data_IF_781273586502
#
_entry.id   IF_781273586502
#
_cell.length_a   1.000
_cell.length_b   1.000
_cell.length_c   1.000
_cell.angle_alpha   90.00
_cell.angle_beta   90.00
_cell.angle_gamma   90.00
#
_symmetry.space_group_name_H-M   'P 1'
#
loop_
_entity.id
_entity.type
_entity.pdbx_description
1 polymer ?
#
# COMPACT_ATOMS: atom_id res chain seq x y z
N UNK A 1 5.41 11.52 -35.37
CA UNK A 1 5.27 10.16 -34.98
C UNK A 1 3.06 10.18 -34.08
N UNK A 2 2.24 9.71 -33.86
CA UNK A 2 1.38 9.71 -33.60
C UNK A 2 1.65 9.62 -32.44
N UNK A 3 0.51 10.33 -31.32
CA UNK A 3 1.14 10.51 -29.79
C UNK A 3 0.53 8.79 -29.57
N UNK A 4 1.91 8.65 -28.40
CA UNK A 4 1.50 7.18 -27.56
C UNK A 4 0.56 6.72 -26.87
N UNK A 5 -0.22 7.72 -26.49
CA UNK A 5 -1.83 7.25 -25.91
C UNK A 5 -2.40 8.07 -26.41
N UNK A 6 -3.58 8.38 -26.56
CA UNK A 6 -4.85 9.66 -26.31
C UNK A 6 -5.72 9.14 -25.47
N UNK A 7 -6.51 9.81 -24.77
CA UNK A 7 -7.60 9.67 -23.79
C UNK A 7 -8.88 10.14 -25.07
N UNK A 8 -9.86 8.98 -24.78
CA UNK A 8 -10.78 9.32 -25.46
C UNK A 8 -12.31 8.48 -24.69
N UNK A 9 -13.50 9.24 -25.22
CA UNK A 9 -14.57 8.78 -24.66
C UNK A 9 -15.34 7.76 -24.75
N UNK A 10 -16.15 6.86 -23.64
CA UNK A 10 -16.20 5.63 -23.76
C UNK A 10 -17.25 5.30 -25.94
N UNK A 11 -17.58 6.80 -25.67
CA UNK A 11 -18.95 6.94 -26.54
C UNK A 11 -18.35 6.90 -28.19
N UNK A 12 -17.24 7.25 -28.49
CA UNK A 12 -16.04 7.00 -29.47
C UNK A 12 -15.78 5.80 -30.14
N UNK A 13 -15.92 6.19 -31.20
CA UNK A 13 -16.30 4.80 -32.05
C UNK A 13 -14.61 3.61 -32.05
N UNK A 14 -14.94 2.94 -32.11
CA UNK A 14 -13.78 1.52 -31.68
C UNK A 14 -12.99 1.54 -33.05
N UNK A 15 -11.55 2.12 -32.56
CA UNK A 15 -10.92 1.69 -33.80
C UNK A 15 -10.56 0.27 -34.74
N UNK A 16 -10.39 -0.05 -36.42
CA UNK A 16 -10.45 -0.55 -36.57
C UNK A 16 -9.71 -2.19 -35.89
N UNK A 17 -9.53 -3.11 -35.60
CA UNK A 17 -8.62 -4.19 -35.54
C UNK A 17 -8.55 -3.50 -34.19
N UNK A 18 -9.08 -2.87 -32.98
CA UNK A 18 -8.87 -2.57 -31.55
C UNK A 18 -9.66 -3.66 -31.02
N UNK A 19 -9.40 -3.96 -29.56
CA UNK A 19 -10.71 -4.49 -28.86
C UNK A 19 -10.30 -3.04 -27.27
N UNK A 20 -11.32 -3.72 -26.27
CA UNK A 20 -11.08 -2.77 -25.13
C UNK A 20 -10.98 -4.12 -23.93
N UNK A 21 -10.20 -3.40 -23.27
CA UNK A 21 -9.20 -4.10 -21.71
C UNK A 21 -9.93 -3.11 -21.12
N UNK A 22 -10.75 -3.99 -20.08
CA UNK A 22 -11.30 -3.24 -18.93
C UNK A 22 -9.98 -2.98 -18.04
N UNK A 23 -10.14 -1.82 -16.79
CA UNK A 23 -9.39 -1.67 -15.88
C UNK A 23 -9.71 -2.99 -15.07
N UNK A 24 -8.63 -3.03 -14.36
CA UNK A 24 -8.71 -4.14 -13.07
C UNK A 24 -7.63 -5.00 -12.59
N UNK A 25 -7.02 -5.43 -13.94
CA UNK A 25 -5.88 -6.87 -14.35
C UNK A 25 -4.35 -5.96 -14.87
N UNK A 26 -3.81 -5.50 -13.36
CA UNK A 26 -2.66 -4.65 -13.78
C UNK A 26 -1.83 -5.36 -14.62
N UNK A 27 -1.06 -6.17 -14.82
CA UNK A 27 -0.43 -7.32 -15.77
C UNK A 27 -0.78 -6.89 -17.23
N UNK A 28 -2.53 -7.29 -17.29
CA UNK A 28 -2.63 -7.29 -18.43
C UNK A 28 -2.86 -5.64 -19.23
N UNK A 29 -2.93 -4.65 -18.29
CA UNK A 29 -2.87 -3.79 -18.75
C UNK A 29 -1.67 -2.98 -19.15
N UNK A 30 -0.21 -3.55 -18.33
CA UNK A 30 0.85 -3.19 -18.60
C UNK A 30 1.41 -3.68 -20.02
N UNK A 31 1.27 -4.57 -19.76
CA UNK A 31 1.92 -5.83 -21.31
C UNK A 31 0.88 -5.45 -22.20
N UNK A 32 0.02 -5.08 -22.48
CA UNK A 32 -0.51 -4.22 -23.49
C UNK A 32 -0.10 -2.90 -23.81
N UNK A 33 0.24 -2.61 -22.99
CA UNK A 33 0.57 -0.74 -23.66
C UNK A 33 1.75 -1.32 -24.23
N UNK A 34 2.74 -2.13 -23.12
CA UNK A 34 4.12 -2.15 -23.82
C UNK A 34 3.92 -2.67 -24.88
N UNK A 35 3.35 -3.50 -25.65
CA UNK A 35 3.49 -4.31 -26.73
C UNK A 35 2.41 -3.64 -27.91
N UNK A 36 1.71 -2.60 -27.73
CA UNK A 36 1.28 -1.88 -28.42
C UNK A 36 2.25 -0.46 -28.81
N UNK A 37 3.06 -0.31 -27.85
CA UNK A 37 3.59 0.96 -28.35
C UNK A 37 4.83 0.71 -28.97
N UNK A 38 5.47 -0.52 -28.47
CA UNK A 38 6.50 -1.45 -29.23
C UNK A 38 6.32 -2.15 -30.62
N UNK A 39 5.19 -1.60 -31.32
CA UNK A 39 4.30 -2.42 -32.50
C UNK A 39 4.14 -0.99 -33.13
N UNK A 40 4.54 0.27 -32.63
CA UNK A 40 4.90 2.04 -32.79
C UNK A 40 3.03 1.98 -33.18
N UNK A 41 2.15 1.98 -32.23
CA UNK A 41 0.76 1.78 -32.71
C UNK A 41 0.11 2.79 -31.29
N UNK A 42 -0.97 3.12 -31.41
CA UNK A 42 -1.47 4.43 -30.10
C UNK A 42 -2.14 3.60 -29.32
N UNK A 43 -2.19 3.58 -28.05
CA UNK A 43 -3.23 3.06 -26.34
C UNK A 43 -4.05 4.53 -26.73
N UNK A 44 -5.49 3.92 -27.05
CA UNK A 44 -6.74 4.79 -26.27
C UNK A 44 -6.81 4.40 -24.84
N UNK A 45 -6.73 5.82 -24.02
CA UNK A 45 -7.33 5.48 -23.04
C UNK A 45 -9.11 5.94 -22.55
N UNK A 46 -9.54 5.05 -22.23
CA UNK A 46 -11.33 5.01 -22.05
C UNK A 46 -11.61 5.92 -20.79
N UNK A 47 -11.78 7.10 -20.75
CA UNK A 47 -12.05 7.89 -19.56
C UNK A 47 -13.42 8.37 -19.31
N UNK A 48 -14.11 8.39 -18.93
CA UNK A 48 -15.68 8.86 -18.42
C UNK A 48 -15.49 9.24 -16.92
N UNK A 49 -15.95 10.86 -16.27
CA UNK A 49 -16.12 11.93 -15.48
C UNK A 49 -14.69 11.49 -14.92
N UNK A 50 -13.58 11.62 -15.22
CA UNK A 50 -12.37 11.71 -14.88
C UNK A 50 -11.66 10.21 -14.35
N UNK A 51 -13.03 9.59 -15.03
CA UNK A 51 -12.60 7.96 -14.36
C UNK A 51 -11.87 7.22 -15.45
N UNK A 52 -10.70 6.80 -14.98
CA UNK A 52 -10.19 5.77 -16.52
C UNK A 52 -10.94 4.34 -16.33
N UNK A 53 -11.73 3.96 -17.44
CA UNK A 53 -12.48 2.87 -17.31
C UNK A 53 -12.02 1.16 -17.80
N UNK A 54 -10.51 1.72 -18.86
CA UNK A 54 -9.77 0.84 -19.43
C UNK A 54 -8.69 1.26 -20.96
N UNK A 55 -8.51 0.34 -21.35
CA UNK A 55 -7.39 0.99 -22.52
C UNK A 55 -8.16 -0.03 -23.59
N UNK A 56 -7.95 0.68 -24.74
CA UNK A 56 -8.20 -0.17 -25.86
C UNK A 56 -7.01 -0.34 -26.71
N UNK A 57 -6.61 -1.63 -27.18
CA UNK A 57 -5.15 -2.32 -27.85
C UNK A 57 -5.68 -2.96 -29.12
N UNK A 58 -4.55 -3.33 -29.91
CA UNK A 58 -5.12 -4.13 -31.21
C UNK A 58 -5.56 -5.50 -30.54
N UNK A 59 -6.22 -6.28 -31.38
CA UNK A 59 -7.13 -7.29 -30.90
C UNK A 59 -5.99 -8.00 -30.93
N UNK A 60 -4.97 -8.82 -32.48
CA UNK A 60 -3.63 -9.59 -31.90
C UNK A 60 -2.82 -9.71 -30.74
N UNK A 61 -2.85 -8.34 -30.37
CA UNK A 61 -1.58 -8.05 -29.48
C UNK A 61 -2.66 -8.45 -27.52
N UNK A 62 -3.92 -7.97 -27.58
CA UNK A 62 -4.79 -8.43 -26.47
C UNK A 62 -4.83 -10.11 -26.24
N UNK A 63 -5.37 -10.78 -27.34
CA UNK A 63 -4.73 -12.24 -27.59
C UNK A 63 -3.57 -12.44 -26.84
N UNK A 64 -2.83 -12.34 -27.80
CA UNK A 64 -1.66 -12.84 -26.51
C UNK A 64 -1.21 -12.22 -25.63
N UNK A 65 -1.89 -11.05 -24.88
CA UNK A 65 -1.45 -10.53 -23.43
C UNK A 65 -2.39 -11.52 -22.81
N UNK A 66 -3.41 -12.22 -22.88
CA UNK A 66 -4.65 -12.88 -22.53
C UNK A 66 -4.11 -14.04 -22.37
N UNK A 67 -3.64 -14.86 -23.22
CA UNK A 67 -2.55 -16.17 -23.81
C UNK A 67 -1.67 -16.12 -22.50
N UNK A 68 -0.58 -15.16 -22.41
CA UNK A 68 0.69 -15.01 -21.74
C UNK A 68 0.56 -14.81 -20.16
N UNK A 69 -0.78 -14.12 -20.14
CA UNK A 69 -1.12 -14.02 -18.87
C UNK A 69 -1.90 -15.41 -18.22
N UNK A 70 -2.73 -16.18 -18.72
CA UNK A 70 -3.25 -17.49 -18.15
C UNK A 70 -1.63 -18.28 -18.07
N UNK A 71 -0.39 -18.54 -19.12
CA UNK A 71 0.05 -19.55 -18.62
C UNK A 71 1.44 -19.37 -17.75
N UNK A 72 1.44 -17.57 -17.64
CA UNK A 72 2.49 -17.56 -16.32
C UNK A 72 1.74 -17.13 -14.84
N UNK A 73 0.22 -17.29 -14.84
CA UNK A 73 -0.26 -16.94 -13.72
C UNK A 73 0.24 -17.95 -12.02
N UNK A 74 0.03 -18.82 -13.09
CA UNK A 74 0.59 -19.77 -11.70
C UNK A 74 2.59 -19.59 -10.81
N UNK A 75 3.52 -19.26 -12.07
CA UNK A 75 4.41 -18.59 -11.88
C UNK A 75 4.72 -17.34 -11.02
N UNK A 76 3.73 -16.02 -11.73
CA UNK A 76 3.71 -15.16 -10.69
C UNK A 76 3.00 -15.20 -9.19
N UNK A 77 1.91 -16.29 -9.40
CA UNK A 77 1.18 -16.19 -7.98
C UNK A 77 2.81 -16.72 -7.09
N UNK A 78 3.32 -17.71 -7.61
CA UNK A 78 4.02 -18.76 -6.58
C UNK A 78 5.62 -17.55 -5.87
N UNK A 79 5.96 -16.89 -6.83
CA UNK A 79 6.79 -15.39 -6.62
C UNK A 79 6.85 -14.63 -5.81
N UNK A 80 4.94 -14.12 -5.95
CA UNK A 80 4.36 -13.48 -5.17
C UNK A 80 4.23 -13.77 -3.50
N UNK A 81 3.97 -15.41 -3.36
CA UNK A 81 3.77 -15.79 -2.02
C UNK A 81 5.38 -15.91 -1.59
N UNK A 82 6.42 -16.14 -2.49
CA UNK A 82 7.73 -16.20 -1.84
C UNK A 82 8.32 -14.98 -1.78
N UNK A 83 7.67 -13.87 -2.37
CA UNK A 83 8.27 -12.55 -1.69
C UNK A 83 7.33 -11.84 -0.34
N UNK A 84 6.20 -12.74 -0.40
CA UNK A 84 5.72 -12.55 0.98
C UNK A 84 5.58 -12.89 2.30
N UNK A 85 6.11 -14.25 2.08
CA UNK A 85 6.93 -14.86 2.78
C UNK A 85 8.10 -14.20 3.64
N UNK A 86 9.24 -14.23 2.36
CA UNK A 86 10.46 -13.37 2.65
C UNK A 86 10.38 -12.13 3.25
N UNK A 87 9.21 -11.01 3.14
CA UNK A 87 9.13 -9.57 3.84
C UNK A 87 8.50 -9.70 5.34
N UNK A 88 7.84 -11.24 5.46
CA UNK A 88 7.04 -11.47 6.94
C UNK A 88 8.50 -12.15 7.60
N UNK A 89 9.54 -13.16 7.30
CA UNK A 89 10.39 -13.28 7.39
C UNK A 89 11.27 -12.16 8.00
N UNK A 90 11.62 -11.35 7.44
CA UNK A 90 12.51 -9.66 7.28
C UNK A 90 11.83 -9.08 8.70
N UNK A 91 10.73 -9.06 8.58
CA UNK A 91 10.13 -8.34 9.66
C UNK A 91 9.66 -9.19 11.05
N UNK A 92 9.88 -9.90 10.89
CA UNK A 92 10.16 -11.39 11.87
C UNK A 92 11.41 -11.14 12.45
N UNK A 93 12.55 -11.33 11.65
CA UNK A 93 14.18 -11.09 12.33
C UNK A 93 14.24 -9.79 13.02
N UNK A 94 13.47 -8.67 12.54
CA UNK A 94 13.80 -7.24 12.86
C UNK A 94 13.22 -7.01 13.77
N UNK A 95 11.75 -7.95 14.28
CA UNK A 95 11.39 -7.60 15.62
C UNK A 95 11.91 -8.44 17.04
N UNK A 96 12.30 -9.40 16.64
CA UNK A 96 13.32 -9.92 17.32
C UNK A 96 14.18 -8.94 17.72
N UNK A 97 15.06 -8.79 17.12
CA UNK A 97 16.12 -7.81 17.04
C UNK A 97 15.80 -6.66 17.74
N UNK A 98 14.93 -5.55 17.72
CA UNK A 98 14.26 -4.67 18.48
C UNK A 98 13.54 -4.50 19.83
N UNK A 99 13.21 -6.01 19.52
CA UNK A 99 11.75 -6.21 21.17
C UNK A 99 12.30 -7.85 21.34
N UNK A 100 13.24 -7.62 22.16
CA UNK A 100 13.92 -9.38 22.25
C UNK A 100 13.43 -10.12 23.22
N UNK A 101 12.12 -9.24 24.16
CA UNK A 101 11.85 -9.66 25.09
C UNK A 101 9.98 -9.37 25.54
N UNK A 102 9.35 -9.44 23.91
CA UNK A 102 8.15 -9.15 23.25
C UNK A 102 7.76 -10.72 23.48
N UNK A 103 6.42 -10.64 24.36
CA UNK A 103 5.65 -12.08 24.61
C UNK A 103 5.18 -12.72 23.22
N UNK A 104 5.58 -13.81 22.58
CA UNK A 104 5.35 -14.84 21.89
C UNK A 104 3.65 -14.33 20.88
N UNK A 105 2.86 -14.63 21.78
CA UNK A 105 1.33 -14.19 21.17
C UNK A 105 1.15 -12.63 20.50
N UNK A 106 1.91 -11.58 21.38
CA UNK A 106 1.68 -10.00 20.43
C UNK A 106 2.76 -10.43 19.44
N UNK A 107 3.83 -10.69 19.49
CA UNK A 107 5.19 -10.96 18.67
C UNK A 107 4.04 -11.41 17.54
N UNK A 108 3.61 -12.36 17.04
CA UNK A 108 2.25 -12.56 15.96
C UNK A 108 1.51 -11.97 15.74
N UNK A 109 0.48 -11.33 16.65
CA UNK A 109 -0.48 -10.57 16.50
C UNK A 109 0.14 -9.26 15.44
N UNK A 110 1.36 -8.42 16.11
CA UNK A 110 2.06 -7.37 15.15
C UNK A 110 2.44 -7.91 13.79
N UNK A 111 3.14 -8.73 14.00
CA UNK A 111 3.56 -9.65 12.36
C UNK A 111 1.53 -9.97 11.69
N UNK A 112 0.75 -10.33 12.10
CA UNK A 112 0.11 -10.58 11.33
C UNK A 112 -1.10 -9.16 10.99
N UNK A 113 -1.40 -8.76 12.22
CA UNK A 113 -1.91 -7.04 11.57
C UNK A 113 -0.88 -6.17 11.20
N UNK A 114 0.22 -5.69 11.30
CA UNK A 114 1.13 -4.88 11.02
C UNK A 114 1.65 -4.73 9.30
N UNK A 115 1.77 -6.42 9.01
CA UNK A 115 2.31 -6.51 7.67
C UNK A 115 1.11 -7.39 7.22
N UNK A 116 -0.35 -7.47 6.99
CA UNK A 116 -0.90 -7.93 6.15
C UNK A 116 -1.09 -6.93 5.07
N UNK A 117 -1.34 -7.94 4.16
CA UNK A 117 -1.20 -7.77 2.79
C UNK A 117 -2.68 -7.18 2.06
N UNK A 118 -2.47 -6.05 1.56
CA UNK A 118 -3.88 -5.21 0.97
C UNK A 118 -4.48 -4.34 1.90
N UNK A 119 -3.85 -4.32 3.23
CA UNK A 119 -4.20 -3.56 4.66
C UNK A 119 -4.28 -1.82 4.34
N UNK A 120 -3.22 -1.48 3.74
CA UNK A 120 -2.74 0.00 3.94
C UNK A 120 -1.68 0.25 5.60
N UNK A 121 -1.63 -0.48 5.58
CA UNK A 121 -0.84 -0.52 7.09
C UNK A 121 0.61 -0.03 6.61
N UNK A 122 1.06 0.34 7.88
CA UNK A 122 2.75 0.68 7.53
C UNK A 122 3.76 -0.69 7.30
N UNK A 123 3.52 -1.56 7.61
CA UNK A 123 4.46 -2.47 6.96
C UNK A 123 4.71 -2.97 5.68
N UNK A 124 3.76 -2.36 5.08
CA UNK A 124 3.30 -2.62 3.49
C UNK A 124 3.78 -1.56 2.57
N UNK A 125 4.25 -0.43 3.05
CA UNK A 125 4.78 0.75 2.57
C UNK A 125 6.46 0.51 2.09
N UNK A 126 6.60 1.40 1.18
CA UNK A 126 8.01 1.24 0.62
C UNK A 126 8.87 2.82 1.13
N UNK A 127 7.84 2.97 1.73
CA UNK A 127 7.80 4.66 2.12
C UNK A 127 9.50 4.93 3.01
N UNK A 128 9.34 3.72 4.19
CA UNK A 128 9.92 3.76 5.26
C UNK A 128 10.69 2.36 5.20
N UNK A 129 11.99 2.31 5.67
CA UNK A 129 13.04 1.33 6.78
C UNK A 129 12.09 0.37 7.19
N UNK A 130 12.78 -0.93 7.56
CA UNK A 130 12.00 -2.12 7.45
C UNK A 130 11.90 -1.81 9.45
N UNK A 131 13.03 -1.06 9.89
CA UNK A 131 13.18 -1.04 11.47
C UNK A 131 12.04 -0.52 12.03
N UNK A 132 12.00 0.84 11.58
CA UNK A 132 10.49 2.21 11.73
C UNK A 132 9.43 1.01 11.41
N UNK A 133 9.05 0.28 10.15
CA UNK A 133 7.91 -0.66 10.30
C UNK A 133 7.80 -1.53 11.06
N UNK A 134 8.12 -1.85 11.66
CA UNK A 134 8.43 -2.61 13.31
C UNK A 134 7.85 -1.91 13.85
N UNK A 135 8.83 -1.33 14.18
CA UNK A 135 8.76 -0.54 15.26
C UNK A 135 7.22 0.53 15.47
N UNK A 136 6.71 1.30 13.93
CA UNK A 136 4.66 1.52 14.11
C UNK A 136 4.49 0.38 13.97
N UNK A 137 4.43 -1.07 13.62
CA UNK A 137 3.46 -1.63 13.85
C UNK A 137 3.14 -2.79 15.34
N UNK A 138 4.64 -2.33 16.31
CA UNK A 138 4.68 -2.53 17.70
C UNK A 138 4.13 -1.68 18.59
N UNK A 139 4.24 0.07 17.98
CA UNK A 139 3.49 0.72 18.67
C UNK A 139 1.91 1.11 18.55
N UNK A 140 1.72 0.59 17.48
CA UNK A 140 0.09 0.46 17.10
C UNK A 140 -0.68 -0.30 17.80
N UNK A 141 0.47 -1.98 18.12
CA UNK A 141 -0.36 -2.70 18.70
C UNK A 141 -0.54 -2.77 20.32
N UNK A 142 0.41 -1.89 20.90
CA UNK A 142 0.61 -1.53 22.43
C UNK A 142 -0.79 -0.32 22.91
N UNK A 143 -0.58 0.40 21.45
CA UNK A 143 -2.05 0.97 21.38
C UNK A 143 -3.55 1.03 22.24
N UNK A 144 -3.56 -0.44 21.02
CA UNK A 144 -4.66 -0.75 21.05
C UNK A 144 -4.97 -2.11 21.38
N UNK A 145 -4.15 -2.60 22.86
CA UNK A 145 -4.10 -3.98 23.19
C UNK A 145 -3.77 -3.84 24.31
N UNK A 146 -2.82 -3.04 24.64
CA UNK A 146 -2.08 -2.98 26.09
C UNK A 146 -2.50 -1.37 26.97
N UNK A 147 -3.13 -0.45 26.15
CA UNK A 147 -3.51 0.47 26.84
C UNK A 147 -5.01 0.67 26.74
N UNK A 148 -5.70 1.62 27.76
CA UNK A 148 -6.96 2.26 26.97
C UNK A 148 -7.22 2.99 25.89
N UNK A 149 -6.47 3.40 25.02
CA UNK A 149 -6.46 4.45 23.85
C UNK A 149 -8.06 4.27 23.12
N UNK A 150 -8.61 3.10 22.79
CA UNK A 150 -10.24 2.64 21.93
C UNK A 150 -11.39 3.40 22.70
N UNK A 151 -10.73 2.70 24.12
CA UNK A 151 -12.30 3.60 25.48
C UNK A 151 -12.18 4.85 25.56
N UNK A 152 -10.79 5.58 25.71
CA UNK A 152 -10.65 6.81 25.57
C UNK A 152 -11.66 7.50 23.71
N UNK A 153 -11.38 7.52 22.99
CA UNK A 153 -11.79 7.82 21.50
C UNK A 153 -13.45 7.46 21.86
N UNK A 154 -13.53 6.16 22.38
CA UNK A 154 -15.43 5.84 22.25
C UNK A 154 -15.99 6.62 23.23
N UNK A 155 -15.07 7.23 24.54
CA UNK A 155 -15.76 8.80 25.59
C UNK A 155 -15.51 9.76 24.57
N UNK A 156 -15.53 10.06 23.38
CA UNK A 156 -15.13 11.06 23.33
C UNK A 156 -13.77 11.75 22.80
N UNK A 157 -12.66 11.36 23.60
CA UNK A 157 -11.77 12.09 23.19
C UNK A 157 -10.87 12.13 22.22
N UNK A 158 -10.44 13.39 21.90
CA UNK A 158 -9.73 13.61 20.68
C UNK A 158 -8.55 12.58 20.94
N UNK A 159 -7.80 12.40 19.44
CA UNK A 159 -6.87 11.45 18.69
C UNK A 159 -5.20 11.67 19.69
N UNK A 160 -5.50 13.08 20.12
CA UNK A 160 -3.97 13.56 20.28
C UNK A 160 -4.17 13.59 22.16
N UNK A 161 -5.31 13.94 22.50
CA UNK A 161 -5.43 14.25 23.81
C UNK A 161 -5.12 12.50 24.60
N UNK A 162 -5.84 11.72 23.66
CA UNK A 162 -6.03 10.30 24.03
C UNK A 162 -4.23 9.62 23.85
N UNK A 163 -3.28 10.19 22.81
CA UNK A 163 -1.92 9.30 22.60
C UNK A 163 -1.40 9.85 23.77
N UNK A 164 -1.68 11.87 24.41
CA UNK A 164 -0.77 12.20 25.19
C UNK A 164 -1.44 10.98 26.55
N UNK A 165 -2.36 10.90 26.99
CA UNK A 165 -2.74 10.36 28.00
C UNK A 165 -1.80 8.60 28.09
N UNK A 166 -1.65 8.11 26.99
CA UNK A 166 -1.38 6.84 26.80
C UNK A 166 0.48 6.52 26.69
N UNK A 167 1.26 7.86 26.62
CA UNK A 167 2.48 7.64 26.25
C UNK A 167 2.91 7.18 27.14
N UNK A 168 3.03 7.23 28.92
CA UNK A 168 3.52 6.59 30.00
C UNK A 168 3.71 5.19 29.75
N UNK A 169 2.48 4.89 29.78
CA UNK A 169 2.26 3.60 29.42
C UNK A 169 2.70 2.43 28.06
N UNK A 170 2.94 3.16 27.11
CA UNK A 170 3.09 2.71 26.01
C UNK A 170 4.81 2.69 26.18
N UNK A 171 5.36 3.53 26.65
CA UNK A 171 6.67 3.80 26.93
C UNK A 171 6.84 2.62 27.69
N UNK A 172 6.58 2.32 28.98
CA UNK A 172 6.67 1.53 30.01
C UNK A 172 6.49 -0.11 29.52
N UNK A 173 5.34 -0.28 28.29
CA UNK A 173 5.65 -1.68 28.11
C UNK A 173 6.79 -2.14 26.36
N UNK A 174 7.46 -0.91 25.96
CA UNK A 174 7.85 -0.67 24.67
C UNK A 174 9.29 -1.04 25.70
N UNK A 175 9.83 -0.43 27.10
CA UNK A 175 11.11 -0.48 27.59
C UNK A 175 10.66 -2.67 28.41
N UNK A 176 9.17 -2.84 28.84
CA UNK A 176 9.15 -4.09 29.44
C UNK A 176 9.48 -4.93 28.18
N UNK A 177 9.75 -4.67 26.56
CA UNK A 177 9.95 -5.37 25.82
C UNK A 177 10.81 -5.87 25.44
N UNK A 178 12.02 -4.42 25.97
CA UNK A 178 13.26 -4.54 25.39
C UNK A 178 13.90 -3.58 24.76
N UNK A 179 12.81 -2.74 24.04
CA UNK A 179 13.11 -1.28 23.54
C UNK A 179 13.25 0.03 24.14
N UNK A 180 14.23 1.18 24.39
CA UNK A 180 14.70 1.61 25.07
C UNK A 180 14.02 2.82 24.17
N UNK A 181 13.71 3.09 23.10
CA UNK A 181 13.48 4.22 22.23
C UNK A 181 13.30 4.86 22.55
N UNK A 182 12.93 6.37 22.66
CA UNK A 182 12.00 7.74 22.93
C UNK A 182 11.09 7.91 21.71
N UNK A 183 10.08 8.31 22.61
CA UNK A 183 8.61 8.91 21.59
C UNK A 183 8.26 9.82 21.22
N UNK A 184 9.43 10.65 21.61
CA UNK A 184 8.83 11.96 21.20
C UNK A 184 8.10 12.33 19.64
N UNK A 185 8.48 11.65 18.72
CA UNK A 185 8.12 11.48 17.15
C UNK A 185 6.22 11.25 17.44
N UNK A 186 5.77 10.24 18.41
CA UNK A 186 5.01 9.88 18.60
C UNK A 186 3.65 11.04 18.59
N UNK A 187 3.94 11.49 19.02
CA UNK A 187 2.73 13.17 19.65
C UNK A 187 3.26 13.82 18.52
N UNK A 188 4.28 14.67 17.28
CA UNK A 188 4.53 15.18 16.28
C UNK A 188 3.92 14.68 15.26
N UNK A 189 3.85 13.23 15.24
CA UNK A 189 2.74 12.69 14.13
C UNK A 189 1.61 12.87 13.61
N UNK A 190 0.87 14.01 14.73
CA UNK A 190 0.33 14.35 14.70
C UNK A 190 -0.64 15.70 14.05
N UNK A 191 0.33 16.49 13.30
CA UNK A 191 0.20 17.55 12.94
C UNK A 191 -0.84 17.33 11.61
N UNK A 192 -1.41 18.15 11.46
CA UNK A 192 -2.01 17.90 9.59
C UNK A 192 -0.90 18.77 9.14
N UNK A 193 -0.35 18.02 7.64
CA UNK A 193 0.63 19.03 6.26
C UNK A 193 -1.00 19.87 6.26
N UNK A 194 -0.49 21.11 6.83
CA UNK A 194 -1.58 22.34 5.83
C UNK A 194 -0.93 22.55 4.80
N UNK A 195 -1.72 22.07 4.12
CA UNK A 195 -2.08 22.10 2.96
C UNK A 195 -1.60 23.66 2.53
N UNK A 196 -0.32 23.77 1.87
CA UNK A 196 -0.27 25.15 1.09
C UNK A 196 -1.44 25.74 0.16
N UNK A 197 -2.28 26.09 0.51
CA UNK A 197 -3.34 27.09 -0.50
C UNK A 197 -2.46 27.85 -1.02
N UNK A 198 -1.96 28.03 -2.36
CA UNK A 198 -1.15 28.91 -2.89
C UNK A 198 -2.75 30.08 -3.47
N UNK A 199 -2.34 30.95 -2.87
CA UNK A 199 -3.34 32.31 -2.71
C UNK A 199 -2.48 32.82 -4.05
N UNK A 200 -2.54 32.66 -5.20
CA UNK A 200 -2.29 33.24 -6.37
C UNK A 200 -3.27 34.34 -6.11
N UNK A 201 -3.33 35.66 -5.78
CA UNK A 201 -4.07 36.98 -6.25
C UNK A 201 -2.98 38.11 -6.82
N UNK A 202 -3.48 38.22 -7.99
CA UNK A 202 -3.43 39.65 -8.93
C UNK A 202 -3.15 38.62 -10.54
#
# INVERSE_FOLDING_TARGET
MPPREVTVSPRNAMPEGYAFLKKGIQYKTLHSRRLTHAAGKTVYVVESNKKILGIRVPKDILSRVHTQANETRAARKLTTEKRDTATIRQAAAELDSQFSKIPEQDRELVLKHGFKKHSGRVGRTNLIPLARKVLYAVVAHIRHRHTNYDTLLDGGMSRDAAKKTIKKKLQETLRRWGNEQDLSWYLESSRPTESQSDVDDT
#
